data_IF_272769265724
#
_entry.id   IF_272769265724
#
_cell.length_a   1.000
_cell.length_b   1.000
_cell.length_c   1.000
_cell.angle_alpha   90.00
_cell.angle_beta   90.00
_cell.angle_gamma   90.00
#
_symmetry.space_group_name_H-M   'P 1'
#
loop_
_entity.id
_entity.type
_entity.pdbx_description
1 polymer ?
#
# COMPACT_ATOMS: atom_id res chain seq x y z
N UNK A 1 6.66 19.21 -11.96
CA UNK A 1 5.33 18.59 -12.46
C UNK A 1 4.58 18.18 -10.73
N UNK A 2 3.55 18.66 -11.59
CA UNK A 2 2.43 18.47 -10.24
C UNK A 2 1.72 16.98 -9.94
N UNK A 3 1.46 16.61 -8.83
CA UNK A 3 0.98 15.70 -7.84
C UNK A 3 -0.18 15.77 -7.48
N UNK A 4 -1.09 15.00 -6.97
CA UNK A 4 -2.39 15.24 -6.85
C UNK A 4 -2.18 14.22 -5.17
N UNK A 5 -2.47 14.43 -4.57
CA UNK A 5 -2.47 14.00 -3.46
C UNK A 5 -3.81 12.91 -2.63
N UNK A 6 -3.53 12.07 -2.21
CA UNK A 6 -4.97 11.53 -1.31
C UNK A 6 -6.43 12.28 -0.95
N UNK A 7 -5.21 13.48 -0.70
CA UNK A 7 -6.30 14.73 0.26
C UNK A 7 -7.51 15.38 -1.02
N UNK A 8 -6.93 15.27 -2.75
CA UNK A 8 -7.00 16.22 -3.51
C UNK A 8 -5.81 17.29 -3.74
N UNK A 9 -5.28 17.38 -2.51
CA UNK A 9 -4.59 18.89 -3.03
C UNK A 9 -3.46 18.37 -3.96
N UNK A 10 -2.84 19.69 -4.76
CA UNK A 10 -2.17 19.94 -6.17
C UNK A 10 -1.26 20.49 -5.24
N UNK A 11 0.22 19.30 -5.42
CA UNK A 11 1.79 19.99 -5.22
C UNK A 11 2.73 20.04 -5.90
N UNK A 12 3.53 20.19 -6.04
CA UNK A 12 4.86 20.11 -6.61
C UNK A 12 5.32 18.90 -6.44
N UNK A 13 5.83 18.27 -7.28
CA UNK A 13 6.65 16.68 -7.02
C UNK A 13 8.25 17.13 -6.97
N UNK A 14 8.79 16.43 -6.02
CA UNK A 14 10.22 16.26 -5.20
C UNK A 14 10.75 14.95 -5.54
N UNK A 15 11.73 15.00 -6.31
CA UNK A 15 12.28 13.43 -6.47
C UNK A 15 12.62 12.96 -4.56
N UNK A 16 13.30 13.81 -3.59
CA UNK A 16 13.61 13.58 -2.74
C UNK A 16 12.41 12.41 -1.87
N UNK A 17 11.48 13.34 -2.18
CA UNK A 17 10.43 12.57 -1.62
C UNK A 17 9.74 10.85 -1.89
N UNK A 18 10.09 10.63 -3.07
CA UNK A 18 10.05 9.31 -3.64
C UNK A 18 11.19 8.58 -3.51
N UNK A 19 12.37 8.83 -3.00
CA UNK A 19 13.36 7.78 -2.78
C UNK A 19 13.61 8.20 -1.24
N UNK A 20 12.60 9.13 -0.30
CA UNK A 20 13.00 9.08 0.78
C UNK A 20 11.51 7.89 1.49
N UNK A 21 10.68 7.81 0.59
CA UNK A 21 9.34 6.95 0.81
C UNK A 21 10.15 5.59 0.97
N UNK A 22 10.45 5.47 -0.36
CA UNK A 22 11.44 3.93 -0.50
C UNK A 22 12.57 3.19 0.40
N UNK A 23 13.33 4.60 0.25
CA UNK A 23 14.19 4.28 1.97
C UNK A 23 13.50 4.04 3.30
N UNK A 24 12.25 4.43 3.52
CA UNK A 24 11.78 4.32 4.37
C UNK A 24 10.89 2.85 4.70
N UNK A 25 10.59 2.42 3.56
CA UNK A 25 10.02 0.79 4.03
C UNK A 25 10.99 -0.09 3.27
N UNK A 26 12.50 0.49 2.69
CA UNK A 26 13.63 -0.19 2.85
C UNK A 26 14.08 -0.79 3.98
N UNK A 27 13.90 0.38 5.28
CA UNK A 27 14.88 0.47 6.64
C UNK A 27 13.82 0.73 7.75
N UNK A 28 12.65 0.53 8.05
CA UNK A 28 11.85 1.09 9.46
C UNK A 28 12.30 -0.42 9.93
N UNK A 29 11.69 -0.21 11.41
CA UNK A 29 12.20 -0.22 12.68
C UNK A 29 11.90 -1.88 12.59
N UNK A 30 10.60 -2.07 12.36
CA UNK A 30 10.33 -3.40 11.96
C UNK A 30 10.31 -4.46 10.59
N UNK A 31 11.04 -3.95 10.01
CA UNK A 31 11.61 -4.43 8.25
C UNK A 31 12.83 -4.87 8.72
N UNK A 32 13.10 -6.12 8.21
CA UNK A 32 14.84 -6.83 7.77
C UNK A 32 15.16 -5.36 6.57
N UNK A 33 16.64 -5.29 7.13
CA UNK A 33 16.94 -3.80 5.84
C UNK A 33 16.84 -4.80 4.58
N UNK A 34 16.66 -4.66 3.35
CA UNK A 34 17.02 -5.00 2.06
C UNK A 34 18.16 -4.65 1.50
N UNK A 35 18.62 -5.38 0.52
CA UNK A 35 20.07 -5.20 -0.39
C UNK A 35 19.42 -4.63 -1.54
N UNK A 36 18.73 -3.23 -1.43
CA UNK A 36 18.40 -2.37 -2.91
C UNK A 36 18.89 -1.04 -3.19
N UNK A 37 18.79 -0.74 -3.90
CA UNK A 37 19.13 0.57 -4.41
C UNK A 37 17.95 1.59 -4.62
N UNK A 38 17.35 2.60 -3.37
CA UNK A 38 16.54 3.34 -2.96
C UNK A 38 16.36 4.13 -4.47
N UNK A 39 17.63 4.64 -5.03
CA UNK A 39 18.13 5.54 -5.86
C UNK A 39 17.76 5.52 -7.14
N UNK A 40 18.09 4.29 -7.39
CA UNK A 40 18.04 3.73 -9.10
C UNK A 40 16.56 3.65 -9.31
N UNK A 41 15.58 3.23 -8.26
CA UNK A 41 14.50 2.53 -8.30
C UNK A 41 13.39 4.06 -8.14
N UNK A 42 13.95 5.02 -7.88
CA UNK A 42 13.45 6.16 -8.00
C UNK A 42 13.51 7.29 -9.43
N UNK A 43 14.31 6.61 -9.61
CA UNK A 43 14.93 7.24 -11.02
C UNK A 43 14.42 6.59 -12.00
N UNK A 44 13.94 5.30 -11.73
CA UNK A 44 13.47 4.57 -13.14
C UNK A 44 11.92 5.24 -12.75
N UNK A 45 11.04 5.14 -11.23
CA UNK A 45 9.74 5.76 -11.27
C UNK A 45 9.53 6.88 -11.97
N UNK A 46 10.95 7.70 -11.25
CA UNK A 46 10.72 9.44 -11.87
C UNK A 46 10.58 9.54 -13.62
N UNK A 47 11.26 8.77 -14.16
CA UNK A 47 11.20 8.77 -15.83
C UNK A 47 10.27 8.07 -16.87
N UNK A 48 9.13 7.53 -15.52
CA UNK A 48 8.16 6.69 -15.93
C UNK A 48 6.49 7.78 -15.44
N UNK A 49 6.77 8.88 -14.52
CA UNK A 49 5.89 9.50 -13.93
C UNK A 49 4.97 10.66 -15.07
N UNK A 50 4.07 10.94 -15.22
CA UNK A 50 3.31 12.15 -15.79
C UNK A 50 3.00 12.95 -14.80
N UNK A 51 2.84 14.37 -15.36
CA UNK A 51 1.88 15.48 -14.81
C UNK A 51 0.44 15.19 -14.39
N UNK A 52 -0.14 15.37 -12.75
CA UNK A 52 -1.12 15.18 -12.35
C UNK A 52 -0.96 13.98 -12.43
N UNK A 53 0.03 12.63 -12.05
CA UNK A 53 -0.40 11.83 -11.31
C UNK A 53 -0.50 11.59 -9.69
N UNK A 54 -1.40 10.43 -9.29
CA UNK A 54 -1.84 10.68 -7.78
C UNK A 54 -0.60 10.40 -7.08
N UNK A 55 -0.85 10.31 -6.27
CA UNK A 55 0.39 9.25 -5.04
C UNK A 55 -0.06 8.22 -4.72
N UNK A 56 -1.34 7.77 -4.86
CA UNK A 56 -1.52 6.57 -5.08
C UNK A 56 -1.01 5.64 -6.04
N UNK A 57 -0.79 6.28 -7.23
CA UNK A 57 -0.07 5.69 -8.78
C UNK A 57 1.14 5.36 -8.77
N UNK A 58 1.78 6.77 -8.33
CA UNK A 58 2.98 6.48 -7.77
C UNK A 58 3.53 5.53 -7.24
N UNK A 59 2.78 5.52 -5.71
CA UNK A 59 3.25 4.05 -4.70
C UNK A 59 2.90 2.88 -5.72
N UNK A 60 1.80 2.67 -6.83
CA UNK A 60 1.85 1.51 -7.63
C UNK A 60 2.72 1.34 -8.72
N UNK A 61 2.98 2.23 -9.38
CA UNK A 61 4.26 2.17 -10.49
C UNK A 61 5.89 2.02 -9.65
N UNK A 62 5.60 2.30 -8.32
CA UNK A 62 6.90 2.09 -7.97
C UNK A 62 7.35 0.92 -7.34
N UNK A 63 6.02 0.00 -7.14
CA UNK A 63 6.24 -1.10 -6.82
C UNK A 63 6.46 -2.24 -8.12
N UNK A 64 5.98 -1.40 -9.49
CA UNK A 64 5.82 -2.31 -10.76
C UNK A 64 7.41 -2.30 -11.36
N UNK A 65 8.05 -0.55 -10.81
CA UNK A 65 9.50 -1.01 -11.19
C UNK A 65 10.68 -1.65 -10.50
N UNK A 66 10.06 -1.84 -8.75
CA UNK A 66 10.65 -2.90 -7.80
C UNK A 66 10.33 -3.75 -8.53
N UNK A 67 9.50 -4.82 -8.66
CA UNK A 67 9.24 -6.05 -9.32
C UNK A 67 10.13 -6.48 -10.68
N UNK A 68 10.21 -5.39 -11.43
CA UNK A 68 10.61 -5.43 -12.79
C UNK A 68 12.34 -5.82 -12.72
N UNK A 69 12.79 -5.19 -11.34
CA UNK A 69 14.39 -5.26 -10.94
C UNK A 69 14.43 -6.59 -10.47
N UNK A 70 13.02 -7.80 -9.92
CA UNK A 70 13.86 -8.48 -8.99
C UNK A 70 14.98 -9.72 -10.21
N UNK A 71 15.29 -9.63 -11.34
CA UNK A 71 16.27 -10.11 -11.84
C UNK A 71 17.45 -9.85 -11.56
N UNK A 72 17.57 -8.34 -10.79
CA UNK A 72 18.73 -7.83 -10.24
C UNK A 72 19.56 -8.47 -8.99
N UNK A 73 18.10 -8.59 -7.74
CA UNK A 73 18.40 -8.96 -6.91
C UNK A 73 16.59 -9.64 -6.31
N UNK A 74 16.30 -10.59 -5.72
CA UNK A 74 15.16 -10.82 -5.32
C UNK A 74 14.76 -9.87 -4.21
N UNK A 75 15.67 -9.28 -3.34
CA UNK A 75 14.90 -8.38 -2.76
C UNK A 75 14.27 -7.15 -2.97
N UNK A 76 14.26 -7.13 -4.44
CA UNK A 76 13.27 -6.00 -4.74
C UNK A 76 11.50 -6.60 -5.10
N UNK A 77 11.29 -7.99 -5.13
CA UNK A 77 10.22 -8.44 -4.34
C UNK A 77 9.33 -8.17 -3.15
N UNK A 78 10.33 -8.23 -2.54
CA UNK A 78 10.15 -7.98 -0.47
C UNK A 78 9.83 -6.13 -0.48
N UNK A 79 10.34 -5.78 -1.37
CA UNK A 79 10.58 -4.05 -1.60
C UNK A 79 8.94 -3.49 -2.07
N UNK A 80 8.56 -4.29 -3.64
CA UNK A 80 7.12 -4.44 -3.97
C UNK A 80 6.21 -4.36 -3.56
N UNK A 81 6.15 -5.56 -2.84
CA UNK A 81 5.00 -6.52 -1.65
C UNK A 81 5.02 -5.07 -0.59
N UNK A 82 5.75 -4.49 -0.04
CA UNK A 82 6.23 -3.41 1.04
C UNK A 82 5.52 -2.34 0.60
N UNK A 83 5.85 -1.68 -0.24
CA UNK A 83 4.82 -0.76 -1.17
C UNK A 83 3.40 -0.81 -1.76
N UNK A 84 3.39 -2.29 -1.87
CA UNK A 84 1.75 -2.28 -2.22
C UNK A 84 0.80 -2.50 -0.96
N UNK A 85 1.52 -3.15 -0.05
CA UNK A 85 0.51 -3.22 0.98
C UNK A 85 0.19 -1.82 2.12
N UNK A 86 1.65 -1.44 1.88
CA UNK A 86 1.68 0.04 2.51
C UNK A 86 0.74 1.10 1.56
N UNK A 87 0.57 1.07 0.58
CA UNK A 87 -0.31 2.01 -0.38
C UNK A 87 -1.99 1.35 0.18
N UNK A 88 -2.20 -0.16 -0.09
CA UNK A 88 -3.62 -0.45 0.67
C UNK A 88 -3.69 0.03 1.83
N UNK A 89 -2.83 -0.51 3.47
CA UNK A 89 -3.29 0.50 4.37
C UNK A 89 -3.33 1.74 4.64
N UNK A 90 -2.71 2.99 3.39
CA UNK A 90 -2.98 3.98 3.47
C UNK A 90 -4.42 4.71 3.36
N UNK A 91 -4.77 3.57 1.92
CA UNK A 91 -6.37 3.87 1.96
C UNK A 91 -7.40 3.08 2.68
N UNK A 92 -7.38 2.16 3.17
CA UNK A 92 -8.15 1.68 3.92
C UNK A 92 -8.36 2.35 5.29
N UNK A 93 -9.30 2.62 6.05
CA UNK A 93 -9.72 3.11 7.60
C UNK A 93 -8.57 2.16 8.70
N UNK A 94 -8.61 2.77 9.57
CA UNK A 94 -7.00 2.19 10.57
C UNK A 94 -7.69 1.39 11.78
N UNK A 95 -9.03 1.28 11.71
CA UNK A 95 -9.91 0.06 12.50
C UNK A 95 -11.00 -0.42 11.81
N UNK A 96 -10.49 -2.07 11.92
CA UNK A 96 -11.31 -2.27 11.24
C UNK A 96 -12.88 -2.24 11.35
N UNK A 97 -13.27 -1.91 12.96
CA UNK A 97 -14.58 -1.41 12.78
C UNK A 97 -15.40 -0.56 11.78
N UNK A 98 -14.24 0.89 11.81
CA UNK A 98 -14.51 1.59 10.64
C UNK A 98 -14.33 1.31 9.61
N UNK A 99 -14.02 0.42 8.68
CA UNK A 99 -13.65 -0.81 7.69
C UNK A 99 -15.29 -1.06 7.20
N UNK A 100 -15.80 -1.80 8.06
CA UNK A 100 -16.72 -2.24 7.92
C UNK A 100 -18.22 -1.33 8.47
N UNK A 101 -17.83 -0.18 8.93
CA UNK A 101 -18.97 0.70 8.96
C UNK A 101 -19.19 1.37 7.34
N UNK A 102 -17.80 1.93 7.27
CA UNK A 102 -18.02 2.03 5.67
C UNK A 102 -18.08 0.81 4.71
N UNK A 103 -17.96 0.11 4.65
CA UNK A 103 -18.74 -1.17 3.78
C UNK A 103 -20.49 -1.01 3.89
N UNK A 104 -20.69 -0.96 5.19
CA UNK A 104 -22.01 -1.28 5.27
C UNK A 104 -22.79 -0.05 4.75
N UNK A 105 -22.35 1.15 4.90
CA UNK A 105 -23.66 2.05 4.37
C UNK A 105 -23.22 2.06 2.71
N UNK A 106 -22.36 1.51 2.27
CA UNK A 106 -22.40 0.97 0.75
C UNK A 106 -23.22 -0.34 0.30
N UNK A 107 -23.66 -0.70 1.29
CA UNK A 107 -24.31 -2.31 1.58
C UNK A 107 -23.90 -3.26 1.18
N UNK A 108 -22.47 -3.25 1.33
CA UNK A 108 -21.49 -4.55 0.89
C UNK A 108 -21.50 -5.70 2.23
N UNK A 109 -21.63 -4.92 3.34
CA UNK A 109 -21.64 -5.78 4.77
C UNK A 109 -23.03 -5.24 5.02
N UNK A 110 -24.04 -7.08 5.66
CA UNK A 110 -25.34 -6.59 5.80
C UNK A 110 -25.47 -6.06 7.41
N UNK A 111 -27.10 -5.59 7.12
CA UNK A 111 -27.24 -5.40 8.71
C UNK A 111 -26.94 -6.62 9.96
N UNK A 112 -27.21 -7.77 9.54
CA UNK A 112 -26.91 -8.99 10.27
C UNK A 112 -25.56 -9.07 10.59
N UNK A 113 -24.67 -8.62 9.92
CA UNK A 113 -23.33 -8.96 10.09
C UNK A 113 -22.65 -8.10 10.96
N UNK A 114 -23.48 -6.52 10.93
CA UNK A 114 -22.95 -5.42 11.68
C UNK A 114 -23.16 -5.93 12.81
N UNK A 115 -24.62 -6.55 13.74
CA UNK A 115 -24.21 -6.60 14.99
C UNK A 115 -23.63 -7.84 15.92
N UNK A 116 -22.82 -8.42 15.19
CA UNK A 116 -21.64 -9.11 15.19
C UNK A 116 -20.07 -8.40 15.84
N UNK A 117 -20.14 -7.18 14.89
CA UNK A 117 -18.75 -6.46 15.18
C UNK A 117 -18.59 -6.00 16.34
N UNK A 118 -17.62 -6.08 16.84
CA UNK A 118 -17.28 -5.66 18.43
C UNK A 118 -15.78 -4.61 18.27
N UNK A 119 -16.07 -3.74 19.04
CA UNK A 119 -14.66 -2.83 19.18
C UNK A 119 -13.77 -3.44 19.52
N UNK A 120 -13.44 -4.65 20.28
CA UNK A 120 -12.66 -5.26 20.71
C UNK A 120 -11.95 -6.41 19.76
N UNK A 121 -12.59 -6.36 18.63
CA UNK A 121 -12.06 -6.69 17.41
C UNK A 121 -11.00 -6.28 16.57
N UNK A 122 -10.89 -4.59 17.05
CA UNK A 122 -9.74 -3.63 16.25
C UNK A 122 -8.47 -4.00 16.63
N UNK A 123 -8.80 -4.63 18.23
CA UNK A 123 -7.06 -4.94 18.79
C UNK A 123 -6.85 -6.35 18.57
N UNK A 124 -7.86 -7.29 17.82
CA UNK A 124 -6.93 -8.71 17.43
C UNK A 124 -6.72 -8.36 16.13
N UNK A 125 -6.26 -7.18 15.09
CA UNK A 125 -5.55 -7.30 14.12
C UNK A 125 -5.10 -6.50 14.65
N UNK A 126 -3.48 -7.34 13.51
CA UNK A 126 -1.85 -6.65 13.50
C UNK A 126 -1.95 -6.25 12.11
N UNK A 127 -1.60 -5.36 12.02
CA UNK A 127 -1.77 -4.54 10.03
C UNK A 127 -0.03 -5.35 10.01
N UNK A 128 0.48 -5.45 10.51
CA UNK A 128 1.82 -6.07 10.14
C UNK A 128 2.53 -7.30 9.53
N UNK A 129 0.99 -8.52 10.05
CA UNK A 129 0.98 -9.63 8.99
C UNK A 129 0.24 -9.31 7.78
N UNK A 130 0.27 -8.12 7.38
CA UNK A 130 0.15 -8.22 6.05
C UNK A 130 1.04 -7.89 5.04
N UNK A 131 2.20 -7.60 6.10
CA UNK A 131 3.17 -8.22 5.44
C UNK A 131 4.43 -9.37 5.16
N UNK A 132 3.61 -10.30 5.36
CA UNK A 132 4.02 -11.64 4.92
C UNK A 132 3.25 -12.49 3.93
N UNK A 133 2.79 -11.70 3.52
CA UNK A 133 2.67 -12.26 1.73
C UNK A 133 3.56 -11.91 0.82
N UNK A 134 3.41 -12.46 -0.53
CA UNK A 134 4.49 -12.33 -1.18
C UNK A 134 3.33 -11.21 -2.44
N UNK A 135 4.65 -10.33 -3.20
CA UNK A 135 3.93 -9.32 -3.97
C UNK A 135 2.69 -10.09 -4.71
N UNK A 136 2.95 -10.89 -5.66
CA UNK A 136 1.97 -11.30 -6.14
C UNK A 136 0.45 -11.78 -5.24
N UNK A 137 0.61 -12.64 -4.13
CA UNK A 137 -0.47 -12.77 -3.36
C UNK A 137 -0.98 -11.75 -2.97
N UNK A 138 -0.81 -10.49 -2.65
CA UNK A 138 -0.79 -9.26 -2.82
C UNK A 138 -1.72 -8.69 -3.88
N UNK A 139 -1.47 -8.98 -5.01
CA UNK A 139 -1.92 -7.97 -5.88
C UNK A 139 -3.17 -9.23 -6.30
N UNK A 140 -2.86 -10.24 -6.18
CA UNK A 140 -4.56 -11.49 -6.23
C UNK A 140 -5.13 -11.11 -5.43
N UNK A 141 -4.97 -11.04 -4.40
CA UNK A 141 -5.97 -10.21 -3.45
C UNK A 141 -6.57 -9.16 -3.44
N UNK A 142 -5.74 -8.47 -3.94
CA UNK A 142 -6.07 -6.86 -4.66
C UNK A 142 -7.05 -6.73 -5.72
N UNK A 143 -6.49 -7.53 -6.79
CA UNK A 143 -7.74 -7.59 -8.09
C UNK A 143 -9.26 -8.79 -7.66
N UNK A 144 -9.38 -9.42 -6.70
CA UNK A 144 -10.02 -10.14 -6.68
C UNK A 144 -10.99 -10.54 -5.76
N UNK A 145 -10.10 -9.92 -4.63
CA UNK A 145 -11.05 -10.27 -3.16
C UNK A 145 -11.26 -8.94 -2.37
N UNK A 146 -10.42 -7.97 -2.18
CA UNK A 146 -10.36 -6.99 -1.28
C UNK A 146 -11.21 -6.03 -1.59
N UNK A 147 -12.20 -5.51 -1.14
CA UNK A 147 -13.17 -4.29 -0.99
C UNK A 147 -12.35 -3.39 -1.14
N UNK A 148 -13.29 -1.82 -1.54
CA UNK A 148 -12.09 -0.64 -1.17
C UNK A 148 -11.77 -0.11 -0.28
N UNK A 149 -12.45 -0.28 1.20
CA UNK A 149 -11.77 -0.35 2.53
C UNK A 149 -10.97 -1.67 3.35
N UNK A 150 -10.78 -2.43 3.01
CA UNK A 150 -10.42 -3.60 3.11
C UNK A 150 -8.69 -3.92 2.90
N UNK A 151 -8.17 -3.74 4.05
CA UNK A 151 -6.48 -4.81 4.17
C UNK A 151 -6.49 -6.09 4.22
N UNK A 152 -5.62 -6.96 3.92
CA UNK A 152 -5.62 -8.65 3.78
C UNK A 152 -6.09 -9.03 5.63
N UNK A 153 -5.76 -8.21 6.66
CA UNK A 153 -6.03 -8.73 7.98
C UNK A 153 -7.81 -8.38 8.06
N UNK A 154 -8.43 -7.21 7.20
CA UNK A 154 -10.19 -6.90 7.20
C UNK A 154 -10.88 -8.18 6.59
N UNK A 155 -10.26 -9.45 5.69
CA UNK A 155 -11.09 -9.70 5.03
C UNK A 155 -11.04 -11.19 5.58
#
# INVERSE_FOLDING_TARGET
>A
MKVVKRSGDVVEMLFDKVTKRISKLNCEPEFTKLNVQPDKVAQKVFTSMYDGISTSEIDNLTAEVAISMITENPDYEVLAMRITVSNIQKTCPKCFSDAMLALHARGVVSDEFMKYIKLEMDGWIKHSRDYDFGYFGVKTLQKGYLNEFETPQYM
#
